data_IF_269838611584
#
_entry.id   IF_269838611584
#
_cell.length_a   1.000
_cell.length_b   1.000
_cell.length_c   1.000
_cell.angle_alpha   90.00
_cell.angle_beta   90.00
_cell.angle_gamma   90.00
#
_symmetry.space_group_name_H-M   'P 1'
#
loop_
_entity.id
_entity.type
_entity.pdbx_description
1 polymer ?
#
# COMPACT_ATOMS: atom_id res chain seq x y z
N UNK A 1 1.23 -9.27 13.58
CA UNK A 1 -0.21 -9.58 13.04
C UNK A 1 0.17 -8.59 11.76
N UNK A 2 -0.07 -9.36 10.44
CA UNK A 2 -0.16 -8.55 9.23
C UNK A 2 -0.93 -7.12 9.08
N UNK A 3 -0.18 -6.47 8.37
CA UNK A 3 -0.97 -4.92 7.85
C UNK A 3 -2.45 -5.81 7.24
N UNK A 4 -3.62 -5.07 7.39
CA UNK A 4 -4.82 -4.79 7.22
C UNK A 4 -4.36 -5.23 5.48
N UNK A 5 -3.93 -5.06 4.11
CA UNK A 5 -3.31 -5.13 3.02
C UNK A 5 -3.60 -6.52 3.29
N UNK A 6 -2.49 -7.45 3.69
CA UNK A 6 -2.62 -8.84 3.61
C UNK A 6 -3.94 -9.93 3.80
N UNK A 7 -4.12 -8.81 5.63
CA UNK A 7 -5.66 -9.92 5.60
C UNK A 7 -6.59 -9.42 4.28
N UNK A 8 -6.81 -8.77 3.91
CA UNK A 8 -7.56 -8.22 2.56
C UNK A 8 -6.81 -9.40 1.10
N UNK A 9 -5.50 -9.44 1.01
CA UNK A 9 -5.39 -10.36 0.00
C UNK A 9 -5.38 -11.63 0.47
N UNK A 10 -5.22 -12.10 1.87
CA UNK A 10 -5.14 -13.22 2.07
C UNK A 10 -6.79 -14.08 1.85
N UNK A 11 -8.22 -13.11 2.14
CA UNK A 11 -9.01 -13.63 1.94
C UNK A 11 -9.65 -13.53 0.51
N UNK A 12 -9.01 -12.65 -0.60
CA UNK A 12 -9.18 -13.05 -1.91
C UNK A 12 -8.72 -14.31 -2.83
N UNK A 13 -7.80 -14.31 -2.00
CA UNK A 13 -6.80 -15.81 -2.34
C UNK A 13 -7.56 -17.33 -1.93
N UNK A 14 -8.17 -16.97 -0.62
CA UNK A 14 -9.06 -18.06 -0.04
C UNK A 14 -10.29 -17.98 -0.96
N UNK A 15 -10.83 -16.56 -2.22
CA UNK A 15 -12.17 -17.10 -2.71
C UNK A 15 -11.73 -17.47 -3.91
N UNK A 16 -10.51 -16.83 -4.96
CA UNK A 16 -10.30 -17.14 -5.94
C UNK A 16 -8.51 -17.79 -5.79
N UNK A 17 -7.87 -18.77 -6.27
CA UNK A 17 -6.60 -19.25 -5.91
C UNK A 17 -5.89 -18.91 -6.97
N UNK A 18 -6.59 -18.12 -8.00
CA UNK A 18 -5.65 -17.73 -9.65
C UNK A 18 -5.45 -15.97 -9.30
N UNK A 19 -6.32 -15.45 -7.76
CA UNK A 19 -6.15 -14.07 -7.67
C UNK A 19 -4.77 -13.69 -7.08
N UNK A 20 -3.96 -13.02 -7.79
CA UNK A 20 -2.76 -12.02 -7.85
C UNK A 20 -3.46 -10.93 -7.43
N UNK A 21 -2.43 -10.12 -6.29
CA UNK A 21 -3.17 -8.76 -5.34
C UNK A 21 -2.36 -7.63 -6.93
N UNK A 22 -2.44 -6.76 -6.87
CA UNK A 22 -2.05 -5.65 -7.47
C UNK A 22 -0.94 -5.25 -7.34
N UNK A 23 0.10 -4.92 -7.69
CA UNK A 23 1.16 -3.93 -7.84
C UNK A 23 1.19 -2.69 -6.82
N UNK A 24 1.91 -2.57 -5.91
CA UNK A 24 1.76 -1.49 -5.71
C UNK A 24 1.87 -0.11 -6.10
N UNK A 25 1.18 1.08 -5.82
CA UNK A 25 1.51 2.11 -6.84
C UNK A 25 2.60 3.47 -5.86
N UNK A 26 2.78 4.27 -6.02
CA UNK A 26 3.70 5.08 -5.28
C UNK A 26 3.41 5.34 -4.28
N UNK A 27 2.00 6.34 -4.23
CA UNK A 27 1.46 6.46 -3.41
C UNK A 27 0.99 5.06 -1.95
N UNK A 28 0.81 3.93 -2.30
CA UNK A 28 0.60 2.85 -1.64
C UNK A 28 2.18 2.30 -0.90
N UNK A 29 2.87 2.50 -1.79
CA UNK A 29 4.71 2.41 -1.01
C UNK A 29 4.09 3.56 0.53
N UNK A 30 4.22 5.09 -0.27
CA UNK A 30 4.19 6.04 0.95
C UNK A 30 3.51 5.72 2.01
N UNK A 31 2.10 5.24 1.47
CA UNK A 31 1.01 5.11 2.75
C UNK A 31 1.71 4.48 3.66
N UNK A 32 1.87 3.09 3.23
CA UNK A 32 2.35 1.75 3.86
C UNK A 32 3.88 2.27 4.87
N UNK A 33 4.58 3.22 4.41
CA UNK A 33 5.53 3.93 5.60
C UNK A 33 5.10 4.94 6.51
N UNK A 34 3.98 5.96 5.96
CA UNK A 34 3.35 6.56 6.31
C UNK A 34 2.78 6.32 7.71
N UNK A 35 1.50 5.21 7.07
CA UNK A 35 1.13 4.50 8.72
C UNK A 35 1.91 3.58 9.61
N UNK A 36 3.15 2.89 9.26
CA UNK A 36 4.05 2.36 9.61
C UNK A 36 4.93 3.23 10.62
N UNK A 37 5.38 4.40 10.40
CA UNK A 37 5.86 5.38 11.32
C UNK A 37 4.76 6.10 12.07
N UNK A 38 3.65 6.47 12.04
CA UNK A 38 2.62 6.81 12.40
C UNK A 38 2.07 6.36 13.75
N UNK A 39 1.61 4.77 13.54
CA UNK A 39 1.43 3.61 14.10
C UNK A 39 2.07 3.17 15.34
N UNK A 40 3.17 3.54 14.86
CA UNK A 40 4.73 3.80 16.31
C UNK A 40 4.33 4.55 17.15
N UNK A 41 3.43 5.59 16.81
CA UNK A 41 3.56 6.78 17.80
C UNK A 41 2.23 7.07 18.43
N UNK A 42 0.88 6.26 17.62
CA UNK A 42 -0.15 6.10 18.35
C UNK A 42 -1.01 4.66 18.96
N UNK A 43 0.05 3.83 19.04
CA UNK A 43 -0.06 2.40 19.18
C UNK A 43 -0.75 2.48 20.96
N UNK A 44 -1.22 3.61 21.35
CA UNK A 44 -1.25 3.21 23.00
C UNK A 44 -3.20 3.29 23.37
N UNK A 45 -3.72 4.09 22.51
CA UNK A 45 -5.39 4.65 22.64
C UNK A 45 -5.92 4.53 21.43
N UNK A 46 -6.06 4.38 20.20
CA UNK A 46 -7.18 4.23 19.16
C UNK A 46 -7.37 2.95 18.96
N UNK A 47 -8.48 2.15 18.36
CA UNK A 47 -9.01 1.23 17.03
C UNK A 47 -8.43 1.50 15.85
N UNK A 48 -7.34 0.60 15.56
CA UNK A 48 -6.51 0.16 14.30
C UNK A 48 -7.16 0.61 12.88
N UNK A 49 -8.81 -0.08 13.17
CA UNK A 49 -9.65 0.75 11.76
C UNK A 49 -9.59 2.16 11.65
N UNK A 50 -9.86 3.17 13.19
CA UNK A 50 -10.28 4.17 12.81
C UNK A 50 -8.46 5.03 12.95
N UNK A 51 -7.70 4.37 13.85
CA UNK A 51 -6.14 5.28 13.14
C UNK A 51 -6.06 4.85 11.54
N UNK A 52 -6.01 3.87 10.93
CA UNK A 52 -6.00 4.01 9.70
C UNK A 52 -6.91 4.55 8.56
N UNK A 53 -7.66 5.21 8.81
CA UNK A 53 -8.70 6.01 8.03
C UNK A 53 -8.27 7.11 8.40
N UNK A 54 -8.18 7.74 9.54
CA UNK A 54 -7.17 9.11 9.51
C UNK A 54 -6.16 9.31 9.33
N UNK A 55 -4.95 7.73 9.21
CA UNK A 55 -4.08 8.02 9.02
C UNK A 55 -3.83 7.90 7.09
N UNK A 56 -5.03 7.35 6.92
CA UNK A 56 -5.03 7.74 5.22
C UNK A 56 -4.77 8.91 4.48
N UNK A 57 -6.30 10.11 5.53
CA UNK A 57 -6.79 11.20 4.90
C UNK A 57 -5.17 12.05 5.17
N UNK A 58 -4.53 11.62 6.56
CA UNK A 58 -3.14 12.65 6.29
C UNK A 58 -2.27 11.96 5.48
N UNK A 59 -2.06 11.04 4.89
CA UNK A 59 -1.11 10.77 4.08
C UNK A 59 -1.91 11.20 3.06
N UNK A 60 -2.63 11.32 2.70
CA UNK A 60 -3.07 12.39 1.33
C UNK A 60 -2.60 13.08 1.26
N UNK A 61 -2.76 14.43 2.16
CA UNK A 61 -2.37 15.22 2.37
C UNK A 61 -0.89 15.51 2.19
N UNK A 62 0.07 14.63 3.24
CA UNK A 62 1.23 14.31 3.17
C UNK A 62 2.03 14.27 1.63
N UNK A 63 1.42 13.35 0.71
CA UNK A 63 1.87 12.63 -0.18
C UNK A 63 1.32 14.09 -1.46
N UNK A 64 0.41 15.06 -0.89
CA UNK A 64 0.55 16.33 -2.11
C UNK A 64 1.28 17.42 -1.35
N UNK A 65 1.78 17.42 -0.65
CA UNK A 65 2.61 18.52 -0.19
C UNK A 65 3.84 17.78 -0.44
N UNK A 66 4.63 16.67 -0.53
CA UNK A 66 5.69 15.91 -1.01
C UNK A 66 6.38 17.02 -1.66
N UNK A 67 7.71 16.91 -1.45
CA UNK A 67 8.35 17.74 -2.84
C UNK A 67 8.55 16.53 -4.23
N UNK A 68 8.72 17.11 -5.50
CA UNK A 68 9.05 15.61 -6.63
C UNK A 68 9.83 14.91 -6.39
N UNK A 69 11.22 15.56 -5.90
CA UNK A 69 12.23 14.46 -5.54
C UNK A 69 11.64 13.21 -4.94
N UNK A 70 11.34 13.50 -3.84
CA UNK A 70 10.48 12.67 -2.74
C UNK A 70 9.55 11.68 -3.63
N UNK A 71 8.47 12.44 -4.16
CA UNK A 71 7.75 11.45 -5.09
C UNK A 71 8.71 10.60 -6.03
N UNK A 72 9.27 10.93 -6.42
CA UNK A 72 10.10 10.13 -7.84
C UNK A 72 10.74 9.01 -7.21
N UNK A 73 11.25 9.01 -5.94
CA UNK A 73 11.92 7.72 -5.14
C UNK A 73 10.53 7.39 -5.15
N UNK A 74 9.58 7.41 -4.80
CA UNK A 74 8.64 6.10 -5.05
C UNK A 74 7.56 5.84 -6.07
N UNK A 75 8.05 6.54 -6.80
CA UNK A 75 7.39 6.29 -8.28
C UNK A 75 8.84 5.54 -8.66
N UNK A 76 9.71 5.44 -8.82
CA UNK A 76 10.85 4.70 -9.23
C UNK A 76 10.81 3.26 -8.25
N UNK A 77 10.48 3.06 -7.22
CA UNK A 77 10.16 1.98 -6.52
C UNK A 77 8.61 1.44 -6.97
N UNK A 78 7.51 2.15 -7.37
CA UNK A 78 6.51 1.37 -7.87
C UNK A 78 6.75 0.90 -9.66
N UNK A 79 7.58 1.86 -9.81
CA UNK A 79 7.69 0.83 -11.27
C UNK A 79 8.52 -0.54 -11.47
N UNK A 80 9.26 -0.45 -10.35
CA UNK A 80 10.29 -1.66 -9.82
C UNK A 80 9.22 -2.42 -9.26
N UNK A 81 8.43 -2.40 -8.89
CA UNK A 81 7.49 -3.50 -8.19
C UNK A 81 6.41 -3.65 -9.34
N UNK A 82 5.88 -2.52 -10.35
CA UNK A 82 5.31 -3.25 -11.50
C UNK A 82 6.00 -3.88 -12.76
N UNK A 83 6.79 -3.55 -12.92
CA UNK A 83 7.93 -4.62 -13.64
C UNK A 83 8.16 -5.76 -13.12
N UNK A 84 8.73 -5.67 -12.05
CA UNK A 84 8.87 -7.21 -11.03
C UNK A 84 7.52 -7.97 -11.08
N UNK A 85 6.46 -7.33 -11.00
CA UNK A 85 5.15 -8.24 -11.19
C UNK A 85 4.99 -8.48 -12.48
N UNK A 86 5.21 -7.91 -13.21
CA UNK A 86 4.96 -7.91 -14.57
C UNK A 86 5.35 -9.09 -15.16
N UNK A 87 6.74 -9.20 -14.77
CA UNK A 87 7.90 -10.66 -14.74
C UNK A 87 7.38 -11.91 -13.82
N UNK A 88 6.85 -11.73 -13.30
CA UNK A 88 6.30 -12.80 -11.95
C UNK A 88 4.88 -13.55 -12.45
N UNK A 89 4.33 -12.67 -13.30
CA UNK A 89 2.87 -12.61 -13.61
C UNK A 89 2.80 -12.31 -15.00
N UNK A 90 3.11 -12.76 -15.92
CA UNK A 90 2.67 -12.79 -17.31
C UNK A 90 1.68 -12.04 -17.86
N UNK A 91 0.23 -13.57 -17.66
CA UNK A 91 -0.48 -13.28 -16.85
C UNK A 91 -1.32 -12.63 -16.58
N UNK A 92 -1.01 -11.63 -16.00
CA UNK A 92 -1.79 -10.81 -15.47
C UNK A 92 -2.11 -9.60 -15.68
N UNK A 93 -4.22 -10.00 -15.79
CA UNK A 93 -4.71 -8.59 -16.35
C UNK A 93 -5.82 -7.69 -15.27
N UNK A 94 -5.57 -6.80 -15.44
CA UNK A 94 -5.90 -5.87 -14.25
C UNK A 94 -7.67 -5.56 -14.88
N UNK A 95 -8.34 -6.16 -13.44
CA UNK A 95 -9.77 -6.27 -13.67
C UNK A 95 -10.16 -5.47 -12.93
N UNK A 96 -10.79 -4.38 -12.87
CA UNK A 96 -11.30 -2.93 -12.27
C UNK A 96 -12.35 -3.94 -11.40
#
# INVERSE_FOLDING_TARGET
MAPSSDRRAQRNRSRDPTWIPRPRNAFIIFRCNYTRKHAARNSQELDEQSLTQTLSRRAGEAWKKLPTPEKDKYKRLADREREEHARLYPHYRFRP
#
